data_IF_470181791571
#
_entry.id   IF_470181791571
#
_cell.length_a   1.000
_cell.length_b   1.000
_cell.length_c   1.000
_cell.angle_alpha   90.00
_cell.angle_beta   90.00
_cell.angle_gamma   90.00
#
_symmetry.space_group_name_H-M   'P 1'
#
loop_
_entity.id
_entity.type
_entity.pdbx_description
1 polymer ?
#
# COMPACT_ATOMS: atom_id res chain seq x y z
N UNK A 1 -16.52 -34.47 31.94
CA UNK A 1 -15.98 -32.92 31.47
C UNK A 1 -14.98 -33.19 30.27
N UNK A 2 -14.24 -33.95 29.64
CA UNK A 2 -13.26 -33.61 28.94
C UNK A 2 -13.97 -33.78 27.45
N UNK A 3 -14.85 -34.21 27.06
CA UNK A 3 -15.53 -33.78 25.97
C UNK A 3 -15.83 -32.35 25.20
N UNK A 4 -16.53 -31.51 25.90
CA UNK A 4 -16.78 -29.92 25.54
C UNK A 4 -15.53 -29.76 25.30
N UNK A 5 -13.79 -29.82 26.09
CA UNK A 5 -13.27 -29.22 25.91
C UNK A 5 -12.52 -29.55 24.52
N UNK A 6 -12.28 -30.75 24.01
CA UNK A 6 -11.92 -31.37 22.98
C UNK A 6 -12.43 -30.92 21.67
N UNK A 7 -14.12 -30.76 22.01
CA UNK A 7 -14.55 -30.09 20.67
C UNK A 7 -14.52 -28.77 20.25
N UNK A 8 -14.20 -27.92 21.36
CA UNK A 8 -14.50 -26.50 21.51
C UNK A 8 -13.01 -26.11 20.50
N UNK A 9 -12.05 -26.68 20.97
CA UNK A 9 -10.08 -26.66 20.81
C UNK A 9 -10.69 -27.09 19.02
N UNK A 10 -10.95 -28.05 18.55
CA UNK A 10 -11.26 -28.64 17.32
C UNK A 10 -11.97 -27.54 16.65
N UNK A 11 -13.25 -26.96 16.60
CA UNK A 11 -14.12 -26.19 16.13
C UNK A 11 -12.99 -24.86 15.95
N UNK A 12 -12.30 -24.24 16.93
CA UNK A 12 -11.04 -22.99 16.87
C UNK A 12 -9.91 -23.06 15.63
N UNK A 13 -9.47 -24.42 15.59
CA UNK A 13 -8.87 -24.98 14.77
C UNK A 13 -9.60 -24.89 12.97
N UNK A 14 -10.32 -25.43 13.20
CA UNK A 14 -11.03 -25.10 11.91
C UNK A 14 -11.73 -24.17 11.51
N UNK A 15 -11.87 -22.80 12.32
CA UNK A 15 -11.77 -21.53 12.20
C UNK A 15 -10.73 -20.90 11.45
N UNK A 16 -9.41 -21.47 12.29
CA UNK A 16 -8.22 -20.84 12.07
C UNK A 16 -8.21 -20.83 10.69
N UNK A 17 -7.77 -22.30 10.09
CA UNK A 17 -7.76 -22.64 9.03
C UNK A 17 -8.29 -22.11 8.13
N UNK A 18 -9.69 -21.71 8.52
CA UNK A 18 -10.16 -21.57 7.05
C UNK A 18 -10.02 -20.06 6.63
N UNK A 19 -9.95 -19.15 8.10
CA UNK A 19 -9.50 -17.68 7.90
C UNK A 19 -7.70 -17.53 6.99
N UNK A 20 -6.80 -18.90 7.35
CA UNK A 20 -6.34 -18.73 6.58
C UNK A 20 -6.15 -18.77 5.18
N UNK A 21 -6.56 -20.13 5.13
CA UNK A 21 -7.26 -20.31 3.37
C UNK A 21 -8.17 -19.24 2.50
N UNK A 22 -8.94 -18.00 3.15
CA UNK A 22 -9.90 -17.40 2.69
C UNK A 22 -8.36 -16.24 2.64
N UNK A 23 -7.21 -15.99 3.52
CA UNK A 23 -6.10 -15.34 3.85
C UNK A 23 -5.10 -14.78 2.10
N UNK A 24 -5.14 -16.59 1.67
CA UNK A 24 -4.20 -16.78 0.84
C UNK A 24 -4.72 -16.66 -0.43
N UNK A 25 -6.29 -16.53 -0.61
CA UNK A 25 -6.78 -15.68 -1.95
C UNK A 25 -7.12 -14.02 -1.88
N UNK A 26 -6.54 -13.32 -0.54
CA UNK A 26 -6.52 -12.24 -0.59
C UNK A 26 -5.60 -11.52 -0.82
N UNK A 27 -5.77 -10.28 -1.48
CA UNK A 27 -4.78 -9.22 -2.35
C UNK A 27 -5.25 -7.86 -1.71
N UNK A 28 -4.07 -7.34 -1.50
CA UNK A 28 -4.22 -5.78 -1.35
C UNK A 28 -3.20 -5.14 -2.58
N UNK A 29 -4.06 -4.23 -2.90
CA UNK A 29 -3.17 -3.34 -4.17
C UNK A 29 -3.09 -1.98 -3.91
N UNK A 30 -1.90 -1.74 -3.58
CA UNK A 30 -1.55 0.02 -3.11
C UNK A 30 -1.11 0.82 -4.69
N UNK A 31 -1.59 2.01 -5.13
CA UNK A 31 -1.13 3.13 -5.63
C UNK A 31 -1.92 3.43 -6.70
N UNK A 32 -1.28 4.01 -8.03
CA UNK A 32 -2.27 4.49 -9.11
C UNK A 32 -3.74 3.22 -9.58
N UNK A 33 -3.89 3.45 -10.22
CA UNK A 33 -5.32 2.72 -10.89
C UNK A 33 -5.74 3.39 -12.32
N UNK A 34 -5.79 3.07 -13.46
CA UNK A 34 -5.96 2.91 -14.89
C UNK A 34 -7.37 4.17 -15.08
N UNK A 35 -8.46 3.79 -14.20
CA UNK A 35 -9.66 4.71 -13.92
C UNK A 35 -9.55 5.87 -13.45
N UNK A 36 -8.06 6.24 -12.34
CA UNK A 36 -7.96 7.81 -11.66
C UNK A 36 -7.55 8.93 -13.09
N UNK A 37 -7.64 8.14 -14.55
CA UNK A 37 -7.45 9.20 -15.29
C UNK A 37 -5.77 9.63 -15.20
N UNK A 38 -5.93 11.06 -15.54
CA UNK A 38 -4.69 11.85 -16.27
C UNK A 38 -4.40 13.04 -15.20
N UNK A 39 -3.12 13.59 -14.97
CA UNK A 39 -2.72 14.19 -14.16
C UNK A 39 -2.71 15.74 -15.03
N UNK A 40 -3.78 16.54 -14.24
CA UNK A 40 -4.23 17.98 -14.61
C UNK A 40 -3.22 18.85 -15.49
N UNK A 41 -2.12 18.76 -14.66
CA UNK A 41 -0.86 19.99 -15.09
C UNK A 41 -0.13 18.92 -16.01
N UNK A 42 0.51 17.53 -16.14
CA UNK A 42 0.96 17.41 -16.81
C UNK A 42 0.74 16.59 -18.28
N UNK A 43 -0.20 16.12 -18.34
CA UNK A 43 -1.48 15.33 -19.35
C UNK A 43 -0.75 14.07 -19.23
N UNK A 44 -0.48 13.51 -18.34
CA UNK A 44 -0.20 12.07 -18.24
C UNK A 44 -0.80 11.39 -17.40
N UNK A 45 -1.22 10.15 -17.55
CA UNK A 45 -1.90 8.84 -16.82
C UNK A 45 -1.39 8.88 -15.41
N UNK A 46 -1.54 8.49 -14.51
CA UNK A 46 -1.10 8.66 -12.77
C UNK A 46 -0.12 7.63 -12.83
N UNK A 47 -0.64 6.52 -13.38
CA UNK A 47 0.50 5.46 -13.80
C UNK A 47 1.71 5.84 -14.16
N UNK A 48 1.64 6.32 -15.53
CA UNK A 48 2.83 5.96 -16.30
C UNK A 48 3.65 7.32 -15.24
N UNK A 49 3.10 8.63 -15.25
CA UNK A 49 3.84 9.36 -14.31
C UNK A 49 4.26 8.73 -12.79
N UNK A 50 3.91 7.83 -11.90
CA UNK A 50 4.51 7.32 -11.11
C UNK A 50 5.66 6.11 -11.51
N UNK A 51 5.93 5.98 -12.47
CA UNK A 51 6.52 4.58 -13.12
C UNK A 51 7.77 5.78 -13.80
N UNK A 52 7.29 6.51 -14.13
CA UNK A 52 8.56 7.53 -14.71
C UNK A 52 9.57 8.06 -13.34
N UNK A 53 8.84 8.70 -12.51
CA UNK A 53 9.51 8.48 -10.92
C UNK A 53 10.28 6.96 -10.37
N UNK A 54 9.43 6.24 -10.45
CA UNK A 54 10.18 4.80 -9.61
C UNK A 54 11.24 4.48 -11.21
N UNK A 55 11.39 4.43 -11.85
CA UNK A 55 12.11 3.92 -13.04
C UNK A 55 13.30 5.04 -13.61
N UNK A 56 13.33 6.46 -13.20
CA UNK A 56 14.13 7.38 -13.80
C UNK A 56 14.41 7.60 -14.94
N UNK A 57 12.63 7.76 -15.66
CA UNK A 57 12.69 7.99 -17.02
C UNK A 57 12.76 9.52 -17.32
N UNK A 58 14.17 9.86 -17.72
CA UNK A 58 14.54 11.56 -17.44
C UNK A 58 14.00 12.36 -16.65
N UNK A 59 13.81 11.61 -15.37
CA UNK A 59 13.94 12.20 -13.99
C UNK A 59 14.62 11.29 -12.86
N UNK A 60 15.56 12.21 -11.89
CA UNK A 60 15.60 11.57 -10.87
C UNK A 60 15.08 10.02 -10.33
N UNK A 61 15.47 8.96 -9.97
CA UNK A 61 14.63 7.76 -9.68
C UNK A 61 14.50 8.14 -8.51
N UNK A 62 12.92 7.93 -8.15
CA UNK A 62 12.06 7.56 -6.46
C UNK A 62 11.84 6.34 -6.37
N UNK A 63 12.36 5.45 -5.48
CA UNK A 63 11.55 4.37 -4.88
C UNK A 63 11.14 4.57 -3.90
N UNK A 64 9.59 5.34 -4.38
CA UNK A 64 8.45 5.18 -3.53
C UNK A 64 7.90 4.26 -2.69
N UNK A 65 7.64 3.43 -4.08
CA UNK A 65 6.81 1.63 -3.97
C UNK A 65 8.05 1.01 -3.13
N UNK A 66 8.83 1.30 -3.06
CA UNK A 66 10.43 0.24 -2.94
C UNK A 66 10.32 0.59 -1.14
N UNK A 67 10.17 1.63 -0.89
CA UNK A 67 10.13 2.65 0.37
C UNK A 67 9.00 2.38 1.05
N UNK A 68 8.37 2.44 0.24
CA UNK A 68 6.55 1.80 1.45
C UNK A 68 6.65 0.37 1.72
N UNK A 69 7.06 -0.92 0.43
CA UNK A 69 6.90 -1.84 0.93
C UNK A 69 8.02 -2.30 2.02
N UNK A 70 9.10 -1.65 2.69
CA UNK A 70 10.20 -1.85 3.67
C UNK A 70 9.55 -1.26 4.63
N UNK A 71 8.93 -0.17 4.61
CA UNK A 71 8.48 0.53 5.93
C UNK A 71 7.20 -0.73 6.93
N UNK A 72 6.55 -1.01 6.06
CA UNK A 72 5.15 -1.82 6.20
C UNK A 72 5.65 -3.10 6.29
N UNK A 73 6.64 -3.69 5.26
CA UNK A 73 7.09 -5.32 6.07
C UNK A 73 7.93 -5.18 7.28
N UNK A 74 8.59 -4.65 7.67
CA UNK A 74 9.15 -4.49 8.75
C UNK A 74 8.32 -3.99 10.10
N UNK A 75 7.07 -3.33 9.70
CA UNK A 75 6.15 -2.83 10.34
C UNK A 75 5.79 -3.83 11.81
N UNK A 76 6.27 -3.66 13.29
CA UNK A 76 5.07 -4.71 14.37
C UNK A 76 4.11 -4.24 13.95
N UNK A 77 3.44 -3.61 13.73
CA UNK A 77 1.59 -3.28 13.42
C UNK A 77 1.64 -4.73 12.20
N UNK A 78 1.76 -4.75 11.58
CA UNK A 78 1.58 -6.11 10.74
C UNK A 78 1.17 -7.24 11.58
N UNK A 79 2.60 -7.46 12.20
CA UNK A 79 1.99 -8.86 12.86
C UNK A 79 0.80 -8.95 13.97
N UNK A 80 0.94 -7.81 14.76
CA UNK A 80 -0.42 -7.07 15.22
C UNK A 80 -2.01 -7.68 14.91
N UNK A 81 -1.97 -6.74 13.84
CA UNK A 81 -3.19 -6.94 13.18
C UNK A 81 -3.65 -8.59 12.87
N UNK A 82 -2.49 -8.89 11.84
CA UNK A 82 -2.64 -10.06 11.75
C UNK A 82 -3.00 -11.17 12.60
N UNK A 83 -2.35 -11.28 13.77
CA UNK A 83 -2.53 -11.82 15.35
C UNK A 83 -3.95 -11.49 15.56
N UNK A 84 -4.64 -10.27 15.70
CA UNK A 84 -5.74 -10.46 15.65
C UNK A 84 -7.03 -10.09 14.80
N UNK A 85 -6.71 -10.26 13.27
CA UNK A 85 -8.15 -11.20 12.90
C UNK A 85 -7.93 -12.66 12.85
N UNK A 86 -6.44 -13.15 12.97
CA UNK A 86 -6.76 -14.77 13.20
C UNK A 86 -7.25 -15.38 14.37
N UNK A 87 -7.34 -14.55 15.55
CA UNK A 87 -7.76 -14.81 16.76
C UNK A 87 -8.99 -14.15 17.39
N UNK A 88 -9.42 -13.19 16.71
CA UNK A 88 -10.80 -12.21 16.83
C UNK A 88 -11.84 -12.52 16.05
N UNK A 89 -12.80 -11.77 16.09
CA UNK A 89 -14.27 -11.86 15.22
C UNK A 89 -14.17 -10.98 14.24
N UNK A 90 -12.67 -10.44 13.59
CA UNK A 90 -12.83 -9.68 12.46
C UNK A 90 -13.11 -10.23 11.02
N UNK A 91 -13.54 -9.87 10.19
CA UNK A 91 -13.66 -9.98 8.90
C UNK A 91 -12.62 -9.33 8.29
N UNK A 92 -12.21 -10.61 7.07
CA UNK A 92 -11.29 -10.38 6.02
C UNK A 92 -10.91 -9.20 5.36
N UNK A 93 -12.83 -8.45 5.09
CA UNK A 93 -12.37 -7.40 4.65
C UNK A 93 -12.56 -6.32 5.42
N UNK A 94 -12.63 -5.95 6.47
CA UNK A 94 -12.20 -5.51 7.62
C UNK A 94 -10.35 -5.26 7.77
N UNK A 95 -9.90 -6.36 7.70
CA UNK A 95 -8.46 -6.68 8.17
C UNK A 95 -7.51 -6.04 6.94
N UNK A 96 -8.18 -6.47 5.13
CA UNK A 96 -7.52 -6.32 4.27
C UNK A 96 -7.93 -4.48 4.07
N UNK A 97 -9.18 -4.00 4.13
CA UNK A 97 -9.12 -2.80 4.35
C UNK A 97 -8.09 -1.83 4.91
N UNK A 98 -8.17 -2.33 6.14
CA UNK A 98 -7.32 -1.82 7.26
C UNK A 98 -5.76 -1.90 6.94
N UNK A 99 -5.24 -3.04 6.16
CA UNK A 99 -3.98 -2.61 5.94
C UNK A 99 -3.66 -1.96 4.63
N UNK A 100 -4.94 -2.30 3.58
CA UNK A 100 -4.59 -1.01 2.00
C UNK A 100 -4.36 0.30 2.85
N UNK A 101 -5.67 0.57 3.82
CA UNK A 101 -5.41 1.99 4.13
C UNK A 101 -4.09 2.27 5.22
N UNK A 102 -3.14 1.74 5.54
CA UNK A 102 -1.81 2.00 5.83
C UNK A 102 -0.82 1.99 5.35
N UNK A 103 -0.69 0.87 4.39
CA UNK A 103 -0.29 1.02 3.16
C UNK A 103 -0.02 2.24 2.46
N UNK A 104 -1.28 2.74 2.20
CA UNK A 104 -1.91 4.08 1.61
C UNK A 104 -1.16 5.48 2.13
N UNK A 105 -1.47 4.94 3.69
CA UNK A 105 -1.10 6.60 4.33
C UNK A 105 0.63 6.31 4.18
N UNK A 106 1.57 4.85 4.96
CA UNK A 106 2.61 5.40 4.29
C UNK A 106 3.34 5.70 3.67
N UNK A 107 2.24 5.30 2.39
CA UNK A 107 3.15 5.88 0.71
C UNK A 107 3.10 7.37 0.64
N UNK A 108 2.07 8.02 0.95
CA UNK A 108 1.23 8.93 1.21
C UNK A 108 2.16 10.06 2.24
N UNK A 109 2.41 9.13 3.16
CA UNK A 109 3.68 10.17 3.97
C UNK A 109 5.25 10.35 3.78
N UNK A 110 5.58 9.24 2.39
CA UNK A 110 6.74 9.64 2.28
C UNK A 110 6.83 10.40 1.01
N UNK A 111 5.72 10.80 -0.13
CA UNK A 111 5.76 12.53 -0.70
C UNK A 111 6.49 13.70 -0.21
N UNK A 112 6.72 14.14 -0.95
CA UNK A 112 7.91 15.84 -0.15
C UNK A 112 8.89 15.05 0.77
N UNK A 113 9.42 14.04 1.03
CA UNK A 113 10.16 13.62 2.27
C UNK A 113 11.74 13.04 1.33
N UNK A 114 12.23 13.91 1.26
CA UNK A 114 13.96 13.62 1.17
C UNK A 114 14.47 12.37 1.55
N UNK A 115 15.14 11.15 1.38
CA UNK A 115 15.29 10.42 1.75
C UNK A 115 16.30 9.88 0.57
N UNK A 116 17.71 8.51 1.02
CA UNK A 116 18.41 7.52 0.35
C UNK A 116 17.72 6.98 -0.71
N UNK A 117 16.52 6.78 -0.68
CA UNK A 117 15.75 6.31 -2.02
C UNK A 117 14.54 7.18 -2.51
N UNK A 118 14.22 8.61 -2.46
CA UNK A 118 13.56 9.48 -2.40
C UNK A 118 14.43 10.87 -2.40
N UNK A 119 15.76 10.94 -3.83
CA UNK A 119 16.50 12.39 -3.75
C UNK A 119 15.55 13.59 -3.73
N UNK A 120 16.40 14.51 -3.55
CA UNK A 120 16.53 15.34 -3.77
C UNK A 120 15.99 16.15 -4.78
N UNK A 121 14.98 17.68 -5.01
CA UNK A 121 15.15 17.95 -6.44
C UNK A 121 16.20 18.73 -7.41
N UNK A 122 16.43 18.64 -8.39
CA UNK A 122 16.96 19.45 -9.31
C UNK A 122 17.21 21.00 -8.33
N UNK A 123 18.31 21.85 -8.46
CA UNK A 123 18.25 22.70 -7.53
C UNK A 123 17.66 23.73 -8.79
N UNK A 124 17.34 23.56 -9.59
CA UNK A 124 16.21 24.69 -10.39
C UNK A 124 14.78 24.34 -10.07
N UNK A 125 14.61 23.75 -9.85
CA UNK A 125 13.23 22.57 -8.97
C UNK A 125 12.68 23.48 -7.70
N UNK A 126 14.51 23.11 -6.49
CA UNK A 126 13.87 23.67 -5.75
C UNK A 126 13.64 25.38 -5.91
N UNK A 127 14.39 26.38 -6.74
CA UNK A 127 14.36 27.77 -6.77
C UNK A 127 12.51 28.04 -7.18
N UNK A 128 12.48 26.93 -8.53
CA UNK A 128 10.97 27.68 -8.95
C UNK A 128 9.73 26.96 -8.08
N UNK A 129 9.94 26.34 -6.83
CA UNK A 129 9.51 26.03 -5.75
C UNK A 129 9.80 26.96 -4.75
N UNK A 130 10.34 28.26 -4.91
CA UNK A 130 10.21 28.67 -3.81
C UNK A 130 11.15 28.50 -2.28
N UNK A 131 12.18 27.91 -2.57
CA UNK A 131 13.34 26.92 -1.66
C UNK A 131 12.56 25.91 -0.87
N UNK A 132 11.32 25.28 -1.80
CA UNK A 132 11.26 24.08 -1.28
C UNK A 132 11.41 22.68 -1.91
N UNK A 133 12.45 21.93 -0.93
CA UNK A 133 13.15 20.31 -1.45
C UNK A 133 11.54 19.67 -1.07
N UNK A 134 10.74 19.55 -1.79
CA UNK A 134 9.48 18.47 -1.89
C UNK A 134 9.66 17.75 -3.26
N UNK A 135 10.05 16.57 -3.01
CA UNK A 135 10.13 15.77 -4.28
C UNK A 135 8.79 15.04 -3.92
N UNK A 136 8.64 14.83 -5.62
CA UNK A 136 6.95 14.79 -6.27
C UNK A 136 5.59 15.12 -5.56
N UNK A 137 5.75 16.41 -5.02
CA UNK A 137 4.92 17.28 -4.56
C UNK A 137 5.21 18.79 -5.21
N UNK A 138 4.12 18.99 -5.93
CA UNK A 138 4.13 20.01 -6.89
C UNK A 138 2.39 20.50 -6.03
N UNK A 139 1.33 20.21 -7.09
CA UNK A 139 -0.19 20.73 -6.51
C UNK A 139 -0.10 19.76 -5.61
N UNK A 140 0.60 18.37 -4.71
CA UNK A 140 -0.06 17.61 -4.45
C UNK A 140 -0.97 16.46 -4.72
N UNK A 141 -1.46 16.67 -5.48
CA UNK A 141 -2.58 15.65 -6.83
C UNK A 141 -1.88 14.34 -6.80
N UNK A 142 -0.48 14.45 -7.19
CA UNK A 142 -0.41 13.00 -6.86
C UNK A 142 -0.40 12.30 -5.90
N UNK A 143 0.23 12.97 -4.43
CA UNK A 143 0.21 12.23 -3.50
C UNK A 143 -1.64 11.79 -2.93
N UNK A 144 -2.46 12.97 -3.47
CA UNK A 144 -3.53 12.59 -3.05
C UNK A 144 -4.89 11.25 -3.59
N UNK A 145 -4.08 11.55 -4.90
CA UNK A 145 -4.59 10.10 -5.83
C UNK A 145 -4.22 8.86 -5.73
N UNK A 146 -2.95 8.71 -4.80
CA UNK A 146 -2.39 7.14 -4.43
C UNK A 146 -3.68 7.10 -3.41
N UNK A 147 -4.11 5.49 -3.78
CA UNK A 147 -5.33 4.80 -2.93
C UNK A 147 -4.70 3.40 -3.30
N UNK A 148 -6.27 2.28 -2.83
CA UNK A 148 -5.63 1.11 -2.65
C UNK A 148 -7.15 0.30 -2.99
N UNK A 149 -6.96 -1.04 -3.35
CA UNK A 149 -8.27 -1.55 -3.42
C UNK A 149 -7.83 -3.30 -2.94
N UNK A 150 -8.79 -3.84 -2.52
CA UNK A 150 -8.81 -5.21 -1.57
C UNK A 150 -9.56 -5.59 -2.72
N UNK A 151 -8.94 -7.18 -2.77
CA UNK A 151 -9.81 -8.34 -3.40
C UNK A 151 -9.51 -9.74 -2.56
N UNK A 152 -10.76 -10.17 -2.04
CA UNK A 152 -11.07 -11.53 -1.16
C UNK A 152 -11.19 -13.01 -2.40
N UNK A 153 -11.44 -12.42 -3.11
CA UNK A 153 -11.83 -13.66 -4.13
C UNK A 153 -10.54 -12.87 -6.23
N UNK A 154 -9.70 -13.82 -5.89
CA UNK A 154 -9.12 -14.39 -7.21
C UNK A 154 -9.30 -14.89 -7.69
N UNK A 155 -10.33 -14.42 -8.84
CA UNK A 155 -10.25 -15.47 -10.38
C UNK A 155 -9.27 -15.01 -10.81
N UNK A 156 -8.01 -15.59 -10.92
CA UNK A 156 -7.08 -15.69 -11.60
C UNK A 156 -7.67 -16.35 -13.08
N UNK A 157 -8.31 -15.85 -13.74
CA UNK A 157 -8.39 -16.31 -15.31
C UNK A 157 -7.57 -14.88 -15.89
N UNK A 158 -6.54 -15.62 -16.45
CA UNK A 158 -5.53 -14.89 -17.32
C UNK A 158 -4.37 -14.69 -16.88
N UNK A 159 -3.63 -16.03 -16.94
CA UNK A 159 -2.15 -15.49 -17.78
C UNK A 159 -2.08 -16.64 -18.40
#
# INVERSE_FOLDING_TARGET
MTRTKVVRKTKNIERLIEKIKKLKLANVQSGYFIEQGIHTTIDMPYTTLMQTHEFGFGVPQRHLRLSTLDIVSNSKVNRKELKSFLYSGESLEDYLNKTGSRITNTAKSLFGVVSSRVPSNAPMTIALKQGRDEPLVDSGELRDKWSFRTSSNLSIRGL
#
